data_IF_583668399888
#
_entry.id   IF_583668399888
#
_cell.length_a   1.000
_cell.length_b   1.000
_cell.length_c   1.000
_cell.angle_alpha   90.00
_cell.angle_beta   90.00
_cell.angle_gamma   90.00
#
_symmetry.space_group_name_H-M   'P 1'
#
loop_
_entity.id
_entity.type
_entity.pdbx_description
1 polymer ?
#
# COMPACT_ATOMS: atom_id res chain seq x y z
N UNK A 1 58.50 26.15 44.50
CA UNK A 1 60.41 26.02 44.69
C UNK A 1 60.61 25.01 42.96
N UNK A 2 61.53 26.51 42.91
CA UNK A 2 62.50 25.54 41.47
C UNK A 2 62.08 25.10 40.74
N UNK A 3 61.32 25.70 39.23
CA UNK A 3 62.78 26.63 38.43
C UNK A 3 63.36 25.15 37.11
N UNK A 4 63.62 25.80 36.42
CA UNK A 4 64.19 26.50 34.91
C UNK A 4 64.73 24.78 34.12
N UNK A 5 65.10 24.88 32.77
CA UNK A 5 65.78 26.50 31.68
C UNK A 5 65.58 25.05 30.66
N UNK A 6 64.89 25.99 29.48
CA UNK A 6 65.81 26.39 28.12
C UNK A 6 67.09 25.88 28.23
N UNK A 7 67.42 25.56 26.56
CA UNK A 7 68.07 26.23 25.48
C UNK A 7 67.61 25.55 24.13
N UNK A 8 67.78 26.49 23.10
CA UNK A 8 68.65 26.81 22.28
C UNK A 8 68.78 25.67 21.28
N UNK A 9 69.36 25.42 19.92
CA UNK A 9 69.89 26.69 19.08
C UNK A 9 69.69 25.89 18.00
N UNK A 10 69.35 26.80 16.64
CA UNK A 10 69.63 26.94 15.09
C UNK A 10 71.10 25.86 14.68
N UNK A 11 71.35 25.87 13.18
CA UNK A 11 71.48 26.22 12.09
C UNK A 11 70.93 25.73 10.74
N UNK A 12 70.91 26.81 10.30
CA UNK A 12 70.61 26.68 8.62
C UNK A 12 71.72 25.88 7.59
N UNK A 13 71.76 25.37 6.63
CA UNK A 13 72.91 25.47 5.18
C UNK A 13 71.75 25.35 4.30
N UNK A 14 71.56 26.39 3.15
CA UNK A 14 71.21 26.03 1.80
C UNK A 14 72.30 25.15 0.93
N UNK A 15 71.81 24.32 0.15
CA UNK A 15 72.23 24.33 -1.24
C UNK A 15 71.42 24.45 -2.63
N UNK A 16 71.22 25.04 -3.35
CA UNK A 16 70.33 24.92 -4.67
C UNK A 16 70.96 23.76 -5.47
N UNK A 17 69.98 23.91 -6.83
CA UNK A 17 70.17 22.51 -7.49
C UNK A 17 68.81 22.77 -8.30
N UNK A 18 68.92 23.93 -9.39
CA UNK A 18 67.34 23.77 -10.43
C UNK A 18 67.74 23.19 -11.50
N UNK A 19 66.33 22.32 -11.40
CA UNK A 19 66.34 21.47 -12.75
C UNK A 19 64.37 21.87 -13.50
N UNK A 20 64.39 22.56 -14.07
CA UNK A 20 63.65 23.05 -14.78
C UNK A 20 62.96 21.76 -15.36
N UNK A 21 61.91 21.14 -14.90
CA UNK A 21 61.24 20.40 -16.13
C UNK A 21 59.75 20.83 -16.27
N UNK A 22 59.88 20.93 -17.81
CA UNK A 22 58.61 21.57 -18.40
C UNK A 22 57.11 20.98 -18.09
N UNK A 23 56.35 21.24 -17.30
CA UNK A 23 54.95 20.03 -16.86
C UNK A 23 54.38 20.74 -18.49
N UNK A 24 53.51 20.48 -19.28
CA UNK A 24 52.95 20.22 -20.18
C UNK A 24 51.09 20.19 -19.31
N UNK A 25 50.72 21.52 -19.48
CA UNK A 25 49.36 21.30 -18.36
C UNK A 25 48.32 20.93 -19.48
N UNK A 26 47.97 19.70 -18.81
CA UNK A 26 46.80 19.32 -19.19
C UNK A 26 45.39 20.25 -18.35
N UNK A 27 44.85 20.32 -19.32
CA UNK A 27 43.57 21.44 -18.87
C UNK A 27 42.48 20.30 -18.62
N UNK A 28 42.76 19.47 -17.04
CA UNK A 28 41.26 18.64 -17.25
C UNK A 28 39.95 19.73 -17.43
N UNK A 29 39.04 19.13 -17.83
CA UNK A 29 37.63 20.20 -18.28
C UNK A 29 37.04 20.33 -16.97
N UNK A 30 36.73 21.61 -17.01
CA UNK A 30 36.17 22.35 -15.65
C UNK A 30 35.20 21.43 -16.00
N UNK A 31 34.26 20.81 -14.60
CA UNK A 31 33.27 19.77 -13.92
C UNK A 31 32.37 21.17 -13.84
N UNK A 32 31.36 22.03 -13.87
CA UNK A 32 30.54 22.75 -13.21
C UNK A 32 30.33 21.77 -12.28
N UNK A 33 30.61 22.60 -10.94
CA UNK A 33 29.98 22.57 -9.77
C UNK A 33 28.77 22.54 -9.88
N UNK A 34 27.48 21.16 -9.77
CA UNK A 34 26.28 21.16 -9.51
C UNK A 34 25.93 21.67 -8.61
N UNK A 35 25.27 22.92 -8.70
CA UNK A 35 24.86 24.04 -7.66
C UNK A 35 24.12 23.05 -6.89
N UNK A 36 24.39 22.24 -5.24
CA UNK A 36 23.84 21.47 -4.28
C UNK A 36 22.31 22.21 -4.19
N UNK A 37 21.32 21.36 -5.22
CA UNK A 37 20.24 21.21 -4.74
C UNK A 37 20.11 20.91 -3.48
N UNK A 38 20.14 21.70 -2.28
CA UNK A 38 19.14 21.88 -1.05
C UNK A 38 18.51 20.67 -0.85
N UNK A 39 18.26 19.89 -0.55
CA UNK A 39 17.45 18.89 0.03
C UNK A 39 16.43 19.55 0.98
N UNK A 40 15.30 20.11 0.84
CA UNK A 40 14.57 20.60 1.51
C UNK A 40 13.73 19.56 1.82
N UNK A 41 13.06 19.50 3.18
CA UNK A 41 12.50 18.17 3.64
C UNK A 41 11.18 18.49 2.92
N UNK A 42 10.34 17.55 2.46
CA UNK A 42 9.18 17.99 2.01
C UNK A 42 8.38 16.50 2.11
N UNK A 43 7.04 16.97 2.86
CA UNK A 43 5.99 15.82 3.32
C UNK A 43 7.29 15.10 3.91
N UNK A 44 7.09 15.09 5.73
CA UNK A 44 8.40 15.17 6.23
C UNK A 44 9.34 13.44 5.40
N UNK A 45 10.37 14.19 5.04
CA UNK A 45 11.36 12.90 4.31
C UNK A 45 11.01 12.60 3.00
N UNK A 46 9.73 13.02 2.39
CA UNK A 46 9.10 12.70 1.05
C UNK A 46 9.95 13.56 -0.34
N UNK A 47 9.19 13.52 -1.40
CA UNK A 47 9.81 14.70 -2.38
C UNK A 47 8.42 14.90 -3.40
N UNK A 48 9.04 15.70 -4.23
CA UNK A 48 7.74 15.95 -5.42
C UNK A 48 7.21 14.83 -5.89
N UNK A 49 5.50 15.51 -6.11
CA UNK A 49 4.79 13.67 -6.07
C UNK A 49 4.85 13.76 -7.64
N UNK A 50 5.30 12.40 -8.43
CA UNK A 50 4.90 12.17 -9.85
C UNK A 50 3.31 12.63 -9.95
N UNK A 51 2.37 13.20 -10.61
CA UNK A 51 1.59 13.58 -10.95
C UNK A 51 0.48 12.96 -11.23
N UNK A 52 1.17 12.61 -12.20
CA UNK A 52 0.82 10.79 -13.34
C UNK A 52 -0.26 9.96 -12.59
N UNK A 53 0.84 9.16 -11.13
CA UNK A 53 0.01 8.68 -10.22
C UNK A 53 -1.29 9.06 -9.28
N UNK A 54 -1.34 10.88 -9.38
CA UNK A 54 -1.79 11.13 -8.44
C UNK A 54 -3.31 11.80 -9.18
N UNK A 55 -3.39 11.72 -10.36
CA UNK A 55 -4.45 11.83 -11.34
C UNK A 55 -5.83 12.39 -10.38
N UNK A 56 -6.35 11.74 -9.01
CA UNK A 56 -7.33 11.64 -8.19
C UNK A 56 -7.02 12.34 -7.36
N UNK A 57 -6.10 12.85 -6.78
CA UNK A 57 -5.92 13.84 -5.95
C UNK A 57 -6.78 15.11 -6.10
N UNK A 58 -7.00 15.06 -4.83
CA UNK A 58 -8.07 16.64 -4.60
C UNK A 58 -7.58 17.31 -3.64
N UNK A 59 -8.05 18.88 -3.59
CA UNK A 59 -7.91 19.97 -2.59
C UNK A 59 -9.14 19.93 -2.19
N UNK A 60 -9.15 20.78 -0.64
CA UNK A 60 -10.55 20.42 -0.51
C UNK A 60 -10.13 22.33 0.59
N UNK A 61 -11.49 23.17 -0.18
CA UNK A 61 -11.33 24.82 -0.04
C UNK A 61 -12.30 25.36 0.27
N UNK A 62 -12.38 26.36 1.15
CA UNK A 62 -13.51 26.85 1.27
C UNK A 62 -13.99 27.60 0.10
N UNK A 63 -15.10 27.75 0.36
CA UNK A 63 -15.63 28.66 -1.15
C UNK A 63 -15.72 29.72 -2.07
N UNK A 64 -14.55 30.41 -1.01
CA UNK A 64 -14.09 31.57 -1.26
C UNK A 64 -12.43 32.31 -1.31
N UNK A 65 -12.04 30.98 -1.02
CA UNK A 65 -10.85 30.38 -0.32
C UNK A 65 -9.86 29.95 -1.53
N UNK A 66 -8.72 30.38 -1.92
CA UNK A 66 -7.76 29.96 -2.92
C UNK A 66 -6.60 29.04 -2.27
N UNK A 67 -6.75 28.74 -1.26
CA UNK A 67 -5.85 28.02 -0.13
C UNK A 67 -6.49 26.45 0.54
N UNK A 68 -6.13 25.17 -0.11
CA UNK A 68 -7.10 24.31 0.64
C UNK A 68 -6.55 23.76 2.28
N UNK A 69 -7.31 23.90 2.97
CA UNK A 69 -7.61 23.43 4.05
C UNK A 69 -6.83 21.19 4.76
N UNK A 70 -7.55 21.20 3.68
CA UNK A 70 -7.48 19.75 3.55
C UNK A 70 -7.12 18.86 1.86
N UNK A 71 -6.96 17.93 2.29
CA UNK A 71 -6.99 16.71 0.83
C UNK A 71 -7.89 15.89 0.64
N UNK A 72 -7.98 15.67 -0.25
CA UNK A 72 -9.28 14.20 -0.15
C UNK A 72 -8.70 13.37 -1.81
N UNK A 73 -9.59 12.96 -2.09
CA UNK A 73 -9.69 12.13 -3.54
C UNK A 73 -10.48 11.87 -4.27
N UNK A 74 -10.65 12.04 -5.22
CA UNK A 74 -11.71 11.83 -6.82
C UNK A 74 -12.32 10.07 -6.69
N UNK A 75 -13.23 9.68 -5.91
CA UNK A 75 -13.69 7.92 -6.38
C UNK A 75 -14.62 8.14 -7.54
N UNK A 76 -14.67 8.67 -8.57
CA UNK A 76 -16.19 8.47 -9.55
C UNK A 76 -17.18 9.02 -9.12
N UNK A 77 -18.31 9.10 -9.99
CA UNK A 77 -19.71 9.37 -10.23
C UNK A 77 -19.86 10.47 -9.45
N UNK A 78 -18.84 11.75 -9.47
CA UNK A 78 -19.09 13.24 -8.71
C UNK A 78 -19.13 13.09 -7.13
N UNK A 79 -18.37 12.06 -6.65
CA UNK A 79 -17.82 11.59 -5.55
C UNK A 79 -16.21 11.94 -4.92
N UNK A 80 -16.17 12.93 -3.58
CA UNK A 80 -14.88 13.07 -3.25
C UNK A 80 -14.73 12.74 -1.55
N UNK A 81 -13.95 11.73 -2.25
CA UNK A 81 -13.61 11.46 -0.06
C UNK A 81 -12.39 11.97 0.37
N UNK A 82 -12.78 12.11 1.79
CA UNK A 82 -11.68 12.93 2.40
C UNK A 82 -12.36 12.53 3.89
N UNK A 83 -11.51 13.11 5.24
CA UNK A 83 -11.92 13.37 6.40
C UNK A 83 -13.16 13.72 7.19
N UNK A 84 -13.59 13.29 7.71
CA UNK A 84 -15.08 13.98 8.58
C UNK A 84 -14.63 15.11 9.48
N UNK A 85 -13.30 14.82 10.34
CA UNK A 85 -13.10 16.07 10.91
C UNK A 85 -12.21 17.28 9.97
N UNK A 86 -12.32 17.28 8.89
CA UNK A 86 -11.97 18.42 7.52
C UNK A 86 -13.23 19.25 7.24
N UNK A 87 -14.55 18.26 7.19
CA UNK A 87 -15.74 18.75 7.15
C UNK A 87 -16.86 18.81 7.86
N UNK A 88 -17.21 18.49 8.66
CA UNK A 88 -18.20 18.24 9.68
C UNK A 88 -18.81 19.22 10.33
N UNK A 89 -18.29 20.22 10.48
CA UNK A 89 -18.63 21.63 11.17
C UNK A 89 -19.00 22.77 9.84
N UNK A 90 -18.91 22.10 8.56
CA UNK A 90 -18.84 23.27 7.25
C UNK A 90 -20.41 22.79 6.83
N UNK A 91 -21.16 23.73 6.21
CA UNK A 91 -21.67 23.25 5.49
C UNK A 91 -21.18 22.97 3.88
N UNK A 92 -22.02 22.21 3.42
CA UNK A 92 -21.40 21.97 2.05
C UNK A 92 -21.33 22.97 1.13
N UNK A 93 -22.01 23.84 0.98
CA UNK A 93 -21.89 25.12 0.55
C UNK A 93 -20.82 26.22 0.18
N UNK A 94 -20.44 26.00 1.71
CA UNK A 94 -19.22 26.91 1.72
C UNK A 94 -17.68 25.96 1.65
N UNK A 95 -17.79 24.30 0.76
CA UNK A 95 -16.72 23.81 0.14
C UNK A 95 -16.43 23.77 -0.84
N UNK A 96 -15.54 23.99 -1.65
CA UNK A 96 -15.20 23.29 -3.05
C UNK A 96 -13.78 22.53 -2.93
N UNK A 97 -14.20 21.70 -3.92
CA UNK A 97 -12.91 20.71 -4.23
C UNK A 97 -12.14 21.10 -5.43
N UNK A 98 -10.99 20.69 -5.56
CA UNK A 98 -10.29 21.10 -6.35
C UNK A 98 -9.84 19.91 -6.95
N UNK A 99 -9.72 18.72 -7.94
CA UNK A 99 -9.46 17.87 -8.48
C UNK A 99 -8.59 17.65 -9.41
N UNK A 100 -7.43 16.81 -9.30
CA UNK A 100 -6.33 16.84 -10.01
C UNK A 100 -5.55 18.60 -9.84
N UNK A 101 -5.63 19.12 -8.74
CA UNK A 101 -5.18 20.42 -8.19
C UNK A 101 -3.59 20.28 -7.20
N UNK A 102 -2.73 20.34 -8.33
CA UNK A 102 -1.47 20.05 -7.44
C UNK A 102 -0.31 21.19 -6.94
N UNK A 103 -1.10 22.36 -7.24
CA UNK A 103 -0.35 23.55 -6.68
C UNK A 103 -1.18 24.34 -5.53
N UNK A 104 -0.42 24.25 -4.72
CA UNK A 104 -1.12 25.25 -3.44
C UNK A 104 -1.43 26.67 -3.97
N UNK A 105 -2.98 27.16 -3.68
CA UNK A 105 -3.75 28.54 -4.09
C UNK A 105 -3.29 28.42 -5.56
N UNK A 106 -2.77 27.79 -6.40
CA UNK A 106 -2.45 27.31 -7.74
C UNK A 106 -3.95 27.58 -8.66
N UNK A 107 -3.93 27.69 -9.79
CA UNK A 107 -5.23 28.12 -11.25
C UNK A 107 -5.13 26.41 -11.18
N UNK A 108 -4.44 25.40 -11.58
CA UNK A 108 -4.21 23.95 -11.98
C UNK A 108 -5.66 23.27 -11.21
N UNK A 109 -6.23 22.14 -11.88
CA UNK A 109 -7.17 21.27 -11.50
C UNK A 109 -8.61 21.50 -11.72
N UNK A 110 -9.66 21.10 -12.17
CA UNK A 110 -11.21 21.45 -12.14
C UNK A 110 -11.67 21.97 -10.40
N UNK A 111 -11.97 23.35 -10.20
CA UNK A 111 -12.91 23.47 -9.11
C UNK A 111 -14.01 23.39 -9.45
N UNK A 112 -14.74 22.80 -8.25
CA UNK A 112 -16.18 22.19 -8.93
C UNK A 112 -16.84 23.07 -7.17
N UNK A 113 -17.78 23.20 -6.91
CA UNK A 113 -18.89 23.00 -5.53
C UNK A 113 -19.09 22.39 -5.26
N UNK A 114 -19.40 22.11 -3.74
CA UNK A 114 -19.73 20.66 -2.94
C UNK A 114 -21.68 21.37 -2.95
N UNK A 115 -22.07 19.94 -3.52
CA UNK A 115 -23.77 20.19 -3.31
C UNK A 115 -24.34 19.53 -1.76
N UNK A 116 -23.67 18.47 -1.84
CA UNK A 116 -23.78 17.55 -0.45
C UNK A 116 -22.88 17.43 0.37
N UNK A 117 -23.06 17.01 1.32
CA UNK A 117 -21.49 16.07 2.18
C UNK A 117 -22.55 15.17 3.10
N UNK A 118 -21.64 14.16 3.34
CA UNK A 118 -21.96 13.36 4.15
C UNK A 118 -21.16 12.33 5.20
N UNK A 119 -21.35 12.78 6.41
CA UNK A 119 -19.95 12.50 7.39
C UNK A 119 -20.86 11.29 7.97
N UNK A 120 -19.82 9.77 7.85
CA UNK A 120 -19.63 9.05 8.57
C UNK A 120 -20.88 8.91 10.08
N UNK A 121 -21.55 8.63 10.17
CA UNK A 121 -22.90 8.33 11.27
C UNK A 121 -22.10 8.02 12.73
N UNK A 122 -20.97 7.13 12.74
CA UNK A 122 -20.56 7.09 13.81
C UNK A 122 -19.38 7.93 14.02
N UNK A 123 -18.62 9.10 13.03
CA UNK A 123 -17.50 9.69 13.16
C UNK A 123 -17.72 10.46 14.92
N UNK A 124 -16.70 10.21 15.63
CA UNK A 124 -16.49 10.50 16.89
C UNK A 124 -15.54 11.48 16.71
N UNK A 125 -15.95 13.15 17.17
CA UNK A 125 -14.79 14.30 16.99
C UNK A 125 -13.74 13.76 18.13
N UNK A 126 -14.22 13.36 19.23
CA UNK A 126 -13.00 13.33 20.19
C UNK A 126 -12.29 12.02 20.36
N UNK A 127 -12.36 10.73 19.68
CA UNK A 127 -11.29 10.02 19.61
C UNK A 127 -11.02 9.95 18.16
N UNK A 128 -11.46 10.87 16.96
CA UNK A 128 -11.05 10.19 15.07
C UNK A 128 -11.71 8.86 15.23
N UNK A 129 -12.43 8.46 15.45
CA UNK A 129 -12.73 6.81 14.77
C UNK A 129 -13.84 7.04 13.75
N UNK A 130 -13.73 6.61 13.16
CA UNK A 130 -15.13 6.89 11.56
C UNK A 130 -14.90 8.13 10.87
N UNK A 131 -13.45 8.45 10.97
CA UNK A 131 -13.23 9.84 10.27
C UNK A 131 -12.99 9.70 8.85
N UNK A 132 -14.18 9.23 8.24
CA UNK A 132 -14.43 9.61 6.51
C UNK A 132 -15.74 10.41 6.73
N UNK A 133 -15.37 11.07 5.13
CA UNK A 133 -16.51 11.63 4.90
C UNK A 133 -16.55 12.19 3.12
N UNK A 134 -17.51 11.91 2.57
CA UNK A 134 -17.71 12.22 1.15
C UNK A 134 -18.53 13.49 0.89
N UNK A 135 -17.69 13.93 0.11
CA UNK A 135 -18.46 15.26 -0.77
C UNK A 135 -19.00 14.96 -2.14
N UNK A 136 -20.44 15.07 -1.93
CA UNK A 136 -21.31 14.94 -3.36
C UNK A 136 -21.18 16.56 -4.61
N UNK A 137 -20.53 16.13 -5.44
CA UNK A 137 -19.98 17.37 -6.53
C UNK A 137 -20.97 17.73 -7.12
N UNK A 138 -21.16 19.12 -7.68
CA UNK A 138 -22.19 19.91 -8.69
C UNK A 138 -21.89 19.11 -10.22
N UNK A 139 -21.25 18.80 -10.25
CA UNK A 139 -20.70 17.78 -11.50
C UNK A 139 -19.65 16.76 -11.78
N UNK A 140 -19.32 16.03 -12.12
CA UNK A 140 -18.38 15.18 -12.57
C UNK A 140 -17.07 16.04 -12.98
N UNK A 141 -16.12 15.83 -12.51
CA UNK A 141 -14.53 16.26 -12.86
C UNK A 141 -14.21 16.56 -14.36
N UNK A 142 -13.97 17.36 -15.07
CA UNK A 142 -13.45 17.65 -16.61
C UNK A 142 -11.76 17.38 -16.53
N UNK A 143 -10.95 16.94 -15.17
CA UNK A 143 -9.88 17.02 -15.59
C UNK A 143 -9.50 15.84 -14.15
N UNK A 144 -8.68 14.87 -14.03
CA UNK A 144 -8.04 13.71 -12.93
C UNK A 144 -9.06 12.46 -13.52
N UNK A 145 -8.62 11.55 -12.62
CA UNK A 145 -9.47 10.66 -12.65
C UNK A 145 -9.74 10.07 -11.16
N UNK A 146 -10.65 9.31 -11.43
CA UNK A 146 -11.30 8.36 -10.06
C UNK A 146 -10.31 7.43 -9.90
N UNK A 147 -9.74 7.25 -8.27
CA UNK A 147 -8.89 6.27 -7.66
C UNK A 147 -10.10 4.64 -7.24
N UNK A 148 -9.25 4.01 -7.72
CA UNK A 148 -9.99 2.60 -7.09
C UNK A 148 -9.74 2.51 -5.42
N UNK A 149 -11.06 2.21 -4.72
CA UNK A 149 -11.22 1.92 -3.45
C UNK A 149 -10.71 0.84 -2.63
N UNK A 150 -10.08 0.36 -1.79
CA UNK A 150 -9.76 -0.91 -1.29
C UNK A 150 -11.42 -1.09 -0.70
N UNK A 151 -11.95 -2.73 -0.83
CA UNK A 151 -13.10 -3.16 0.01
C UNK A 151 -12.75 -4.48 1.32
N UNK A 152 -13.36 -4.54 2.13
CA UNK A 152 -13.40 -5.79 2.95
C UNK A 152 -11.94 -5.82 3.74
N UNK A 153 -11.10 -6.25 3.74
CA UNK A 153 -10.14 -5.80 4.70
C UNK A 153 -8.74 -5.55 4.01
N UNK A 154 -7.91 -4.44 4.74
CA UNK A 154 -6.71 -3.83 4.32
C UNK A 154 -5.46 -4.98 4.21
N UNK A 155 -5.49 -6.11 4.94
CA UNK A 155 -4.50 -7.51 4.99
C UNK A 155 -4.87 -8.38 3.68
N UNK A 156 -6.19 -7.95 2.91
CA UNK A 156 -5.81 -7.98 1.04
C UNK A 156 -5.39 -7.78 0.53
N UNK A 157 -4.62 -6.35 0.61
CA UNK A 157 -4.05 -5.43 -0.27
C UNK A 157 -2.66 -5.24 -0.10
N UNK A 158 -2.12 -5.49 1.20
CA UNK A 158 -0.70 -5.08 1.96
C UNK A 158 -0.95 -5.82 3.39
N UNK A 159 0.47 -6.08 3.40
CA UNK A 159 0.77 -6.20 4.42
C UNK A 159 1.86 -5.97 5.41
N UNK A 160 1.94 -6.17 6.89
CA UNK A 160 2.57 -5.33 7.78
C UNK A 160 4.25 -5.34 6.99
N UNK A 161 4.83 -4.10 6.87
CA UNK A 161 5.79 -3.88 6.49
C UNK A 161 5.98 -3.26 4.89
N UNK A 162 4.62 -3.28 4.39
CA UNK A 162 4.96 -3.31 2.97
C UNK A 162 4.63 -1.55 2.59
N UNK A 163 5.04 -0.89 1.78
CA UNK A 163 5.10 0.04 1.40
C UNK A 163 4.25 0.91 0.75
N UNK A 164 3.31 1.94 1.39
CA UNK A 164 2.17 2.55 1.04
C UNK A 164 2.77 4.06 0.69
N UNK A 165 2.42 4.73 -0.24
CA UNK A 165 1.95 6.24 -0.59
C UNK A 165 1.15 6.90 -0.10
N UNK A 166 1.95 8.49 -0.07
CA UNK A 166 0.73 9.37 0.48
C UNK A 166 1.48 10.77 -0.28
N UNK A 167 -0.04 11.35 -0.64
CA UNK A 167 0.91 12.41 -0.62
C UNK A 167 -0.53 13.48 -0.73
N UNK A 168 0.50 14.40 -0.75
CA UNK A 168 -0.73 15.97 -0.38
C UNK A 168 0.30 17.38 -0.11
N UNK A 169 -0.58 18.40 0.44
CA UNK A 169 -0.10 19.66 0.18
C UNK A 169 0.12 20.37 1.55
N UNK A 170 0.47 19.15 2.74
CA UNK A 170 0.61 19.77 4.08
C UNK A 170 1.97 20.08 4.48
N UNK A 171 2.30 20.11 5.53
CA UNK A 171 3.72 20.58 5.83
C UNK A 171 4.83 20.30 5.86
N UNK A 172 6.00 20.53 5.36
CA UNK A 172 7.20 19.68 4.94
C UNK A 172 8.08 19.85 6.31
N UNK A 173 7.38 19.74 7.79
CA UNK A 173 7.93 19.64 8.69
C UNK A 173 6.99 20.08 9.90
N UNK A 174 6.90 19.59 11.02
CA UNK A 174 5.94 19.79 12.13
C UNK A 174 6.36 21.23 13.10
N UNK A 175 5.43 22.20 12.63
CA UNK A 175 5.59 23.40 12.60
C UNK A 175 6.05 24.24 11.23
N UNK A 176 6.42 23.87 10.57
CA UNK A 176 6.87 23.98 9.19
C UNK A 176 5.91 24.81 7.96
N UNK A 177 6.97 25.15 6.99
CA UNK A 177 5.72 25.72 5.74
C UNK A 177 5.13 24.54 4.75
N UNK A 178 4.14 25.44 4.06
CA UNK A 178 3.65 24.48 2.95
C UNK A 178 4.12 24.64 1.61
N UNK A 179 4.59 23.10 1.33
CA UNK A 179 4.81 23.58 -0.31
C UNK A 179 3.71 23.80 -1.31
N UNK A 180 4.71 24.85 -2.21
CA UNK A 180 3.79 25.13 -3.21
C UNK A 180 3.34 23.89 -4.20
N UNK A 181 3.70 22.98 -4.32
CA UNK A 181 3.49 22.13 -5.28
C UNK A 181 3.13 20.43 -4.23
N UNK A 182 2.63 19.61 -4.81
CA UNK A 182 2.09 18.46 -4.11
C UNK A 182 3.69 17.51 -4.03
N UNK A 183 3.39 17.17 -2.43
CA UNK A 183 4.48 16.21 -2.31
C UNK A 183 3.95 14.54 -1.90
N UNK A 184 4.75 13.55 -2.69
CA UNK A 184 5.22 12.43 -1.77
C UNK A 184 5.35 11.49 -1.14
N UNK A 185 5.25 10.79 -0.53
CA UNK A 185 6.32 10.10 0.68
C UNK A 185 5.88 8.30 0.58
N UNK A 186 6.76 7.86 1.22
CA UNK A 186 6.37 6.01 1.22
C UNK A 186 6.62 5.79 2.59
N UNK A 187 5.87 5.31 3.39
CA UNK A 187 5.72 4.78 4.91
C UNK A 187 4.97 3.11 4.54
N UNK A 188 5.69 2.59 5.56
CA UNK A 188 5.25 1.02 5.88
C UNK A 188 4.04 0.84 6.83
N UNK A 189 3.52 0.01 6.36
CA UNK A 189 2.28 -0.66 7.00
C UNK A 189 2.42 -1.48 8.19
N UNK A 190 2.23 -0.78 9.39
CA UNK A 190 2.33 -0.77 10.57
C UNK A 190 1.23 -1.39 11.08
N UNK A 191 1.59 -2.75 12.22
CA UNK A 191 0.81 -3.96 12.62
C UNK A 191 0.08 -2.78 13.69
N UNK A 192 -1.13 -3.76 13.98
CA UNK A 192 -2.59 -2.90 15.16
C UNK A 192 -1.64 -3.33 16.58
N UNK A 193 -1.33 -4.27 16.64
CA UNK A 193 -0.19 -4.72 18.01
C UNK A 193 0.84 -3.92 17.67
N UNK A 194 1.71 -3.46 16.91
CA UNK A 194 2.46 -2.42 17.80
C UNK A 194 2.13 -0.98 17.07
N UNK A 195 1.33 -0.27 16.38
CA UNK A 195 0.67 0.81 16.95
C UNK A 195 0.20 1.22 17.75
N UNK A 196 -0.54 -0.08 18.81
CA UNK A 196 -1.12 -0.07 19.87
C UNK A 196 -0.25 0.19 21.24
N UNK A 197 0.90 -0.03 21.00
CA UNK A 197 2.07 0.09 21.60
C UNK A 197 2.51 1.75 21.90
N UNK A 198 2.09 2.67 20.67
CA UNK A 198 2.46 3.70 21.27
C UNK A 198 1.87 4.57 21.97
N UNK A 199 1.00 4.21 22.75
CA UNK A 199 -0.55 4.55 23.70
C UNK A 199 -0.75 5.58 23.28
N UNK A 200 -1.87 6.15 24.67
CA UNK A 200 -2.44 7.17 24.61
C UNK A 200 -4.03 6.74 23.33
N UNK A 201 -4.13 8.09 22.34
CA UNK A 201 -5.44 6.84 21.68
C UNK A 201 -4.98 6.10 20.54
N UNK A 202 -3.71 5.84 20.51
CA UNK A 202 -3.08 4.77 19.65
C UNK A 202 -3.91 3.70 20.36
N UNK A 203 -3.50 3.13 21.53
CA UNK A 203 -4.33 2.18 22.50
C UNK A 203 -5.96 1.35 21.41
N UNK A 204 -6.47 2.27 21.10
CA UNK A 204 -7.81 2.34 20.22
C UNK A 204 -8.29 2.04 18.80
N UNK A 205 -6.45 2.12 18.06
CA UNK A 205 -6.96 2.27 16.49
C UNK A 205 -6.60 0.56 16.44
N UNK A 206 -7.25 -0.19 15.16
CA UNK A 206 -7.95 -0.78 14.57
C UNK A 206 -9.66 -0.45 13.56
N UNK A 207 -9.75 -1.94 13.48
CA UNK A 207 -11.39 -1.96 12.98
C UNK A 207 -11.83 -1.39 11.78
N UNK A 208 -11.19 0.08 12.21
CA UNK A 208 -11.99 1.21 11.16
C UNK A 208 -11.00 2.50 10.84
N UNK A 209 -9.54 1.86 11.58
CA UNK A 209 -8.30 2.84 11.59
C UNK A 209 -7.15 2.24 11.26
N UNK A 210 -6.16 2.29 10.29
CA UNK A 210 -4.63 1.44 10.47
C UNK A 210 -3.41 2.49 10.56
N UNK A 211 -2.26 1.84 11.12
CA UNK A 211 -1.29 2.90 11.15
C UNK A 211 -0.38 2.37 10.32
N UNK A 212 0.05 3.54 9.57
CA UNK A 212 1.25 3.54 8.54
C UNK A 212 3.03 4.51 9.22
N UNK A 213 4.28 4.27 8.81
CA UNK A 213 5.09 4.78 9.13
C UNK A 213 6.17 4.39 9.66
N UNK A 214 7.37 4.80 9.68
CA UNK A 214 8.41 4.55 10.40
C UNK A 214 8.92 4.93 11.98
N UNK A 215 9.48 3.68 12.80
CA UNK A 215 9.47 3.68 14.28
C UNK A 215 10.26 5.19 14.59
N UNK A 216 11.24 4.95 13.95
CA UNK A 216 12.38 6.25 13.82
C UNK A 216 12.07 7.57 13.93
N UNK A 217 10.77 7.18 12.74
CA UNK A 217 9.86 8.69 12.46
C UNK A 217 10.62 9.01 11.03
N UNK A 218 10.60 10.18 10.80
CA UNK A 218 11.96 10.77 9.70
C UNK A 218 10.74 11.04 8.47
N UNK A 219 9.82 10.27 8.05
CA UNK A 219 9.05 10.21 7.12
C UNK A 219 7.66 10.15 7.65
N UNK A 220 6.61 10.60 7.21
CA UNK A 220 5.27 10.72 7.40
C UNK A 220 4.51 11.84 7.09
N UNK A 221 2.96 11.80 6.69
CA UNK A 221 2.09 13.08 6.09
C UNK A 221 2.02 14.22 7.94
N UNK A 222 1.53 14.74 7.43
CA UNK A 222 1.77 16.36 8.38
C UNK A 222 0.46 17.25 8.12
N UNK A 223 0.50 18.19 9.15
CA UNK A 223 -0.59 19.30 9.20
C UNK A 223 -1.33 19.60 7.96
N UNK A 224 -2.60 19.60 7.21
CA UNK A 224 -2.65 20.14 6.12
C UNK A 224 -2.79 18.98 4.99
N UNK A 225 -2.03 17.26 5.25
CA UNK A 225 -2.25 16.62 4.26
C UNK A 225 -3.94 15.44 4.86
N UNK A 226 -4.51 15.91 5.99
CA UNK A 226 -5.82 15.43 6.26
C UNK A 226 -7.09 15.11 5.06
N UNK A 227 -7.32 14.23 5.45
CA UNK A 227 -8.16 13.77 4.32
C UNK A 227 -7.86 13.47 2.78
N UNK A 228 -6.64 13.21 3.00
CA UNK A 228 -5.45 13.02 1.72
C UNK A 228 -5.67 11.41 1.67
N UNK A 229 -5.84 11.23 0.47
CA UNK A 229 -5.27 8.98 -0.05
C UNK A 229 -4.00 8.56 0.84
N UNK A 230 -3.69 7.63 1.19
CA UNK A 230 -3.06 6.46 1.41
C UNK A 230 -3.00 5.53 0.34
N UNK A 231 -2.43 5.08 -0.51
CA UNK A 231 -2.43 4.50 -1.39
C UNK A 231 -1.30 3.12 -1.35
N UNK A 232 -1.65 2.07 -1.71
CA UNK A 232 -0.79 1.07 -2.67
C UNK A 232 -0.58 0.89 -4.02
N UNK A 233 0.73 0.78 -4.65
CA UNK A 233 0.77 1.12 -6.15
C UNK A 233 1.37 -0.37 -6.81
N UNK A 234 0.72 -1.27 -7.26
CA UNK A 234 1.20 -2.16 -7.82
C UNK A 234 1.47 -2.50 -9.48
N UNK A 235 2.57 -2.10 -9.77
CA UNK A 235 2.66 -2.19 -11.32
C UNK A 235 1.66 -1.31 -12.07
N UNK A 236 1.57 -0.07 -11.75
CA UNK A 236 0.50 1.11 -12.52
C UNK A 236 -0.95 0.66 -11.81
N UNK A 237 -1.15 0.13 -11.05
CA UNK A 237 -2.86 0.03 -10.69
C UNK A 237 -2.16 0.34 -9.32
N UNK A 238 -3.03 1.69 -9.05
CA UNK A 238 -3.67 2.77 -7.72
C UNK A 238 -4.77 2.03 -6.84
N UNK A 239 -4.32 1.66 -5.74
CA UNK A 239 -5.84 1.54 -5.47
C UNK A 239 -5.59 2.01 -3.67
N UNK A 240 -6.51 3.08 -3.04
CA UNK A 240 -6.64 3.96 -2.00
C UNK A 240 -7.01 2.78 -1.08
N UNK A 241 -6.20 2.93 -0.16
CA UNK A 241 -6.46 2.39 1.46
C UNK A 241 -7.01 2.74 2.55
N UNK A 242 -6.89 3.83 2.52
CA UNK A 242 -6.65 4.75 3.76
C UNK A 242 -6.96 6.26 3.23
N UNK A 243 -7.61 7.12 4.50
CA UNK A 243 -7.76 8.58 4.57
C UNK A 243 -6.71 8.97 5.64
N UNK A 244 -6.35 9.95 5.16
CA UNK A 244 -5.13 11.09 6.29
C UNK A 244 -5.88 11.67 7.45
N UNK A 245 -6.12 10.52 8.71
CA UNK A 245 -6.74 11.30 9.70
C UNK A 245 -5.98 11.62 10.84
N UNK A 246 -4.92 11.26 11.56
CA UNK A 246 -4.52 12.10 12.80
C UNK A 246 -3.11 11.09 13.04
N UNK A 247 -2.04 12.13 13.74
CA UNK A 247 -1.18 11.83 14.17
C UNK A 247 -0.88 12.54 15.52
N UNK A 248 0.44 12.22 16.42
CA UNK A 248 0.78 12.86 17.56
C UNK A 248 2.39 13.68 16.81
N UNK A 249 1.85 14.59 16.32
CA UNK A 249 3.06 15.51 15.75
C UNK A 249 3.52 15.39 14.68
N UNK A 250 4.75 14.89 13.66
CA UNK A 250 4.72 15.11 12.51
C UNK A 250 6.05 14.23 12.21
N UNK A 251 6.27 12.64 12.34
CA UNK A 251 7.53 12.02 11.82
C UNK A 251 8.09 12.05 13.02
N UNK A 252 7.81 12.23 14.25
CA UNK A 252 8.31 11.27 15.71
C UNK A 252 8.75 10.10 15.74
N UNK A 253 9.66 9.93 16.47
CA UNK A 253 9.86 8.32 16.82
C UNK A 253 8.75 8.14 17.55
N UNK A 254 8.56 6.77 17.70
CA UNK A 254 7.44 5.74 18.16
C UNK A 254 5.58 6.47 17.89
N UNK A 255 5.73 7.34 17.50
CA UNK A 255 4.12 7.94 16.84
C UNK A 255 4.51 7.90 14.87
N UNK A 256 3.33 7.11 14.67
CA UNK A 256 2.52 6.67 13.37
C UNK A 256 1.74 7.63 13.07
N UNK A 257 1.33 7.94 11.40
CA UNK A 257 0.04 8.01 11.19
C UNK A 257 -0.81 7.55 11.19
N UNK A 258 -1.78 7.64 11.63
CA UNK A 258 -3.42 7.25 11.70
C UNK A 258 -3.95 7.60 10.45
N UNK A 259 -4.53 6.36 9.78
CA UNK A 259 -5.34 6.40 8.68
C UNK A 259 -7.06 5.89 8.62
N UNK A 260 -8.11 6.68 8.20
CA UNK A 260 -9.39 5.96 8.55
C UNK A 260 -8.95 4.64 7.20
N UNK A 261 -9.57 3.63 7.49
CA UNK A 261 -9.70 1.90 7.01
C UNK A 261 -10.87 2.25 5.76
N UNK A 262 -9.83 2.78 4.63
CA UNK A 262 -11.08 2.77 3.16
C UNK A 262 -11.99 1.10 2.99
N UNK A 263 -10.93 0.03 2.96
CA UNK A 263 -11.47 -1.22 3.17
C UNK A 263 -12.66 -1.86 4.10
N UNK A 264 -12.16 -1.28 5.16
CA UNK A 264 -13.41 -1.14 6.44
C UNK A 264 -14.50 -0.74 6.21
N UNK A 265 -14.65 0.53 5.26
CA UNK A 265 -15.91 1.78 5.57
C UNK A 265 -16.37 1.53 4.44
N UNK A 266 -15.66 0.83 3.77
CA UNK A 266 -16.46 0.69 2.07
C UNK A 266 -17.74 0.86 1.87
N UNK A 267 -18.55 -0.25 2.93
CA UNK A 267 -19.60 -0.32 2.88
C UNK A 267 -20.72 0.65 2.82
N UNK A 268 -20.34 1.50 3.89
CA UNK A 268 -20.63 3.08 4.17
C UNK A 268 -20.56 4.00 2.44
N UNK A 269 -19.48 3.79 2.18
CA UNK A 269 -18.80 4.81 0.96
C UNK A 269 -19.84 4.39 -0.06
N UNK A 270 -20.05 2.78 -0.32
CA UNK A 270 -20.67 2.43 -1.81
C UNK A 270 -22.02 2.49 -1.08
N UNK A 271 -22.92 2.18 -0.05
CA UNK A 271 -24.16 2.77 0.26
C UNK A 271 -24.54 4.58 0.09
N UNK A 272 -23.77 5.07 0.48
CA UNK A 272 -23.87 6.90 0.05
C UNK A 272 -24.28 6.89 -1.87
N UNK A 273 -23.08 6.21 -2.20
CA UNK A 273 -22.69 6.26 -3.70
C UNK A 273 -24.31 5.78 -4.54
N UNK A 274 -24.75 4.78 -3.84
CA UNK A 274 -25.75 3.71 -4.25
C UNK A 274 -27.29 4.20 -4.48
N UNK A 275 -27.05 5.36 -3.01
CA UNK A 275 -28.83 5.84 -2.62
C UNK A 275 -29.31 4.68 -1.73
N UNK A 276 -29.02 5.37 -0.62
CA UNK A 276 -29.84 4.11 0.70
C UNK A 276 -30.51 3.26 0.66
N UNK A 277 -31.07 2.59 -0.71
CA UNK A 277 -31.97 1.51 -0.95
C UNK A 277 -31.41 0.25 -0.98
N UNK A 278 -30.49 0.33 -1.48
CA UNK A 278 -30.14 -1.32 -2.59
C UNK A 278 -28.75 -1.83 -1.58
N UNK A 279 -28.98 -3.84 -1.55
CA UNK A 279 -27.71 -4.13 -0.81
C UNK A 279 -26.41 -3.84 -1.97
N UNK A 280 -25.28 -3.74 -1.20
CA UNK A 280 -24.46 -3.61 -1.53
C UNK A 280 -22.76 -4.36 -1.16
N UNK A 281 -22.48 -5.53 -2.72
CA UNK A 281 -21.83 -6.31 -2.48
C UNK A 281 -20.29 -5.69 -2.74
N UNK A 282 -19.36 -5.91 -1.80
CA UNK A 282 -17.96 -5.92 -1.76
C UNK A 282 -17.23 -6.86 -1.79
N UNK A 283 -16.42 -6.81 -2.64
CA UNK A 283 -15.22 -7.71 -2.69
C UNK A 283 -14.14 -7.44 -3.80
N UNK A 284 -12.84 -7.97 -3.83
CA UNK A 284 -11.56 -7.91 -4.31
C UNK A 284 -11.65 -8.53 -5.82
N UNK A 285 -11.95 -7.52 -6.85
CA UNK A 285 -11.90 -7.99 -8.51
C UNK A 285 -10.79 -8.43 -8.82
N UNK A 286 -9.79 -8.05 -8.35
CA UNK A 286 -8.63 -8.58 -9.39
C UNK A 286 -7.79 -8.66 -8.18
N UNK A 287 -6.94 -9.81 -8.25
CA UNK A 287 -5.60 -9.89 -7.12
C UNK A 287 -4.55 -10.99 -7.82
N UNK A 288 -3.39 -10.25 -7.47
CA UNK A 288 -2.89 -11.07 -8.13
C UNK A 288 -1.49 -11.52 -6.57
N UNK A 289 -0.94 -12.85 -6.94
CA UNK A 289 -0.40 -13.85 -5.72
C UNK A 289 0.72 -14.17 -6.09
N UNK A 290 1.18 -14.22 -5.28
CA UNK A 290 3.11 -14.51 -5.15
C UNK A 290 3.00 -15.76 -6.27
N UNK A 291 4.55 -15.45 -6.95
CA UNK A 291 4.93 -16.96 -7.59
C UNK A 291 4.62 -17.56 -7.43
N UNK A 292 4.63 -19.19 -8.11
CA UNK A 292 4.38 -20.72 -7.27
C UNK A 292 5.29 -21.86 -8.24
N UNK A 293 5.54 -22.23 -7.89
CA UNK A 293 6.22 -23.58 -8.63
C UNK A 293 5.42 -24.80 -9.16
N UNK A 294 5.76 -24.90 -10.42
CA UNK A 294 5.19 -26.17 -10.61
C UNK A 294 4.46 -27.25 -9.78
N UNK A 295 3.57 -28.00 -10.15
CA UNK A 295 2.72 -28.73 -9.02
C UNK A 295 2.40 -28.56 -7.69
N UNK A 296 2.96 -27.11 -7.24
CA UNK A 296 2.68 -26.39 -5.85
C UNK A 296 0.86 -26.09 -5.98
N UNK A 297 0.51 -26.97 -4.77
CA UNK A 297 -0.76 -26.32 -4.56
C UNK A 297 -1.03 -24.61 -3.92
N UNK A 298 -1.70 -24.10 -4.76
CA UNK A 298 -2.17 -22.88 -4.14
C UNK A 298 -3.49 -22.76 -3.83
N UNK A 299 -3.05 -22.26 -2.39
CA UNK A 299 -4.97 -22.21 -2.18
C UNK A 299 -5.30 -20.45 -1.75
N UNK A 300 -6.51 -20.14 -2.20
CA UNK A 300 -6.88 -18.79 -2.25
C UNK A 300 -8.54 -18.94 -1.71
N UNK A 301 -8.75 -17.51 -0.89
CA UNK A 301 -10.04 -17.46 -0.85
C UNK A 301 -10.76 -16.41 -0.94
N UNK A 302 -12.05 -16.39 -2.14
CA UNK A 302 -12.55 -15.40 -2.09
C UNK A 302 -14.01 -14.90 -1.48
N UNK A 303 -13.71 -13.85 -0.93
CA UNK A 303 -14.93 -12.99 0.13
C UNK A 303 -15.58 -12.29 -0.34
N UNK A 304 -16.93 -12.44 -0.29
CA UNK A 304 -17.85 -11.14 -0.57
C UNK A 304 -18.50 -11.01 0.68
N UNK A 305 -18.80 -9.51 0.70
CA UNK A 305 -19.44 -9.31 1.92
C UNK A 305 -20.66 -8.20 1.73
N UNK A 306 -21.95 -8.31 1.89
CA UNK A 306 -22.63 -7.43 2.01
C UNK A 306 -22.19 -5.82 2.93
N UNK A 307 -22.10 -5.10 2.36
CA UNK A 307 -21.92 -3.89 3.34
C UNK A 307 -22.71 -2.79 2.97
N UNK A 308 -24.14 -3.02 2.20
CA UNK A 308 -25.39 -2.27 1.94
C UNK A 308 -26.66 -2.38 2.88
N UNK A 309 -27.25 -1.94 3.56
CA UNK A 309 -28.22 -1.50 4.75
C UNK A 309 -29.44 -2.43 4.40
N UNK A 310 -29.53 -3.48 3.44
CA UNK A 310 -30.59 -4.44 2.99
C UNK A 310 -29.84 -5.64 2.68
N UNK A 311 -30.68 -6.58 2.97
CA UNK A 311 -30.16 -8.14 2.72
C UNK A 311 -29.50 -8.45 1.08
N UNK A 312 -28.76 -9.14 1.16
CA UNK A 312 -28.42 -9.68 -0.36
C UNK A 312 -28.39 -11.21 -0.48
N UNK A 313 -29.19 -11.45 -1.38
CA UNK A 313 -29.63 -12.96 -1.64
C UNK A 313 -28.45 -13.30 -2.97
N UNK A 314 -27.64 -13.98 -2.84
CA UNK A 314 -27.39 -14.81 -3.76
C UNK A 314 -27.22 -15.95 -4.66
N UNK A 315 -27.20 -15.87 -5.94
CA UNK A 315 -27.34 -17.47 -6.98
C UNK A 315 -26.38 -18.11 -6.21
N UNK A 316 -26.35 -19.05 -7.30
CA UNK A 316 -25.45 -20.16 -6.67
C UNK A 316 -23.60 -19.73 -7.93
N UNK A 317 -22.80 -19.87 -6.81
CA UNK A 317 -21.12 -19.06 -7.53
C UNK A 317 -20.91 -19.83 -8.60
N UNK A 318 -20.24 -19.89 -9.31
CA UNK A 318 -19.11 -20.43 -10.27
C UNK A 318 -17.60 -20.26 -9.98
N UNK A 319 -16.61 -20.97 -10.18
CA UNK A 319 -15.44 -20.69 -10.41
C UNK A 319 -14.74 -21.34 -11.60
N UNK A 320 -14.32 -20.65 -12.48
CA UNK A 320 -13.58 -21.86 -13.29
C UNK A 320 -12.10 -20.74 -13.26
N UNK A 321 -11.07 -21.93 -13.95
CA UNK A 321 -9.74 -21.59 -14.45
C UNK A 321 -9.14 -21.46 -15.77
N UNK A 322 -8.83 -20.94 -15.89
CA UNK A 322 -7.43 -20.59 -17.10
C UNK A 322 -5.97 -20.41 -17.32
N UNK A 323 -5.87 -20.10 -18.46
CA UNK A 323 -4.05 -19.85 -18.58
C UNK A 323 -3.65 -21.50 -18.56
N UNK A 324 -2.76 -21.25 -17.60
CA UNK A 324 -1.81 -23.09 -17.07
C UNK A 324 -2.80 -23.28 -15.81
N UNK A 325 -3.59 -23.02 -15.20
CA UNK A 325 -4.41 -23.16 -14.49
C UNK A 325 -4.70 -24.97 -14.12
N UNK A 326 -4.54 -26.01 -13.33
CA UNK A 326 -4.90 -27.03 -13.20
C UNK A 326 -5.17 -27.43 -12.09
N UNK A 327 -5.89 -28.54 -11.50
CA UNK A 327 -6.21 -29.21 -10.40
C UNK A 327 -6.89 -28.29 -9.67
N UNK A 328 -8.09 -27.31 -10.37
CA UNK A 328 -8.91 -26.55 -9.49
C UNK A 328 -9.80 -27.31 -9.20
N UNK A 329 -10.29 -27.03 -7.52
CA UNK A 329 -10.90 -27.37 -6.94
C UNK A 329 -11.83 -26.39 -5.65
N UNK A 330 -12.57 -26.46 -5.26
CA UNK A 330 -13.88 -25.46 -4.12
C UNK A 330 -13.29 -26.55 -3.39
N UNK A 331 -12.33 -26.01 -2.03
CA UNK A 331 -12.81 -26.78 -0.64
C UNK A 331 -14.09 -26.05 0.50
N UNK A 332 -14.29 -25.61 -0.08
CA UNK A 332 -15.49 -24.71 0.56
C UNK A 332 -15.70 -23.27 0.02
N UNK A 333 -17.11 -23.43 0.56
CA UNK A 333 -18.32 -22.66 -0.61
C UNK A 333 -19.56 -22.52 1.04
N UNK A 334 -19.57 -21.08 1.48
CA UNK A 334 -20.70 -20.34 2.07
C UNK A 334 -20.89 -19.19 1.91
N UNK A 335 -21.15 -19.15 0.52
CA UNK A 335 -21.28 -17.96 -0.73
C UNK A 335 -22.66 -18.12 -1.53
N UNK A 336 -22.79 -19.60 -2.29
CA UNK A 336 -23.33 -19.72 -2.85
C UNK A 336 -25.06 -20.28 -2.07
N UNK A 337 -26.15 -19.90 -3.09
CA UNK A 337 -27.32 -19.49 -2.43
C UNK A 337 -27.94 -18.98 -1.21
N UNK A 338 -26.77 -18.09 -0.50
CA UNK A 338 -27.03 -17.66 0.99
C UNK A 338 -27.72 -16.21 0.73
N UNK A 339 -27.99 -15.77 1.57
CA UNK A 339 -28.44 -14.37 2.04
C UNK A 339 -28.03 -13.90 3.18
N UNK A 340 -26.78 -13.08 2.46
CA UNK A 340 -25.74 -12.01 3.56
C UNK A 340 -27.13 -10.61 4.29
N UNK A 341 -27.32 -10.82 5.75
CA UNK A 341 -27.73 -9.67 6.19
C UNK A 341 -26.61 -8.37 5.92
N UNK A 342 -27.10 -7.27 6.24
CA UNK A 342 -25.82 -6.46 5.81
C UNK A 342 -24.85 -6.35 7.28
N UNK A 343 -23.71 -5.97 7.27
CA UNK A 343 -22.42 -6.39 7.33
C UNK A 343 -21.74 -8.01 7.40
N UNK A 344 -22.73 -8.67 6.68
CA UNK A 344 -21.97 -10.06 6.92
C UNK A 344 -21.39 -10.32 5.82
N UNK A 345 -20.39 -11.29 5.75
CA UNK A 345 -19.77 -12.21 4.73
C UNK A 345 -20.01 -13.09 4.48
N UNK A 346 -19.67 -13.87 3.06
CA UNK A 346 -19.49 -15.13 2.99
C UNK A 346 -17.54 -15.67 2.16
N UNK A 347 -17.54 -16.49 2.49
CA UNK A 347 -16.16 -17.47 2.02
C UNK A 347 -16.44 -18.43 0.43
N UNK A 348 -15.81 -18.47 -0.23
CA UNK A 348 -15.30 -19.42 -1.05
C UNK A 348 -13.87 -19.92 -1.27
N UNK A 349 -13.54 -20.89 -0.60
CA UNK A 349 -12.11 -21.57 -0.83
C UNK A 349 -11.40 -22.29 -1.95
N UNK A 350 -10.53 -22.31 -2.70
CA UNK A 350 -10.33 -22.68 -3.37
C UNK A 350 -8.75 -23.02 -3.74
N UNK A 351 -8.28 -24.55 -4.82
CA UNK A 351 -7.40 -25.05 -4.73
C UNK A 351 -7.01 -25.13 -6.10
N UNK A 352 -5.42 -24.60 -6.28
CA UNK A 352 -5.37 -25.34 -8.12
C UNK A 352 -3.74 -25.31 -7.86
N UNK A 353 -3.64 -26.00 -9.08
CA UNK A 353 -1.92 -25.80 -9.21
C UNK A 353 -1.70 -25.48 -11.08
N UNK A 354 -0.69 -25.95 -11.30
CA UNK A 354 0.10 -25.73 -12.90
C UNK A 354 0.65 -26.55 -13.00
N UNK A 355 0.66 -27.31 -14.20
CA UNK A 355 1.42 -28.23 -14.78
C UNK A 355 2.40 -28.18 -15.67
N UNK A 356 2.35 -26.77 -16.08
CA UNK A 356 3.67 -26.11 -16.82
C UNK A 356 3.36 -24.45 -16.35
N UNK A 357 4.53 -23.74 -17.15
CA UNK A 357 4.92 -22.65 -16.84
C UNK A 357 4.64 -21.50 -17.81
N UNK A 358 3.65 -20.70 -16.81
CA UNK A 358 2.64 -19.80 -17.40
C UNK A 358 2.57 -18.80 -15.96
N UNK A 359 0.73 -18.56 -17.03
CA UNK A 359 0.07 -17.73 -15.97
C UNK A 359 -1.13 -18.49 -15.78
N UNK A 360 -1.27 -18.78 -14.40
CA UNK A 360 -2.65 -19.11 -13.66
C UNK A 360 -3.85 -18.21 -13.43
N UNK A 361 -4.34 -18.39 -14.21
CA UNK A 361 -6.16 -17.94 -13.47
C UNK A 361 -7.07 -18.21 -12.95
N UNK A 362 -7.38 -18.21 -11.70
CA UNK A 362 -8.48 -18.83 -11.77
C UNK A 362 -10.33 -17.19 -10.98
N UNK A 363 -11.37 -17.26 -11.94
CA UNK A 363 -12.26 -16.56 -12.02
C UNK A 363 -13.39 -17.01 -11.10
N UNK A 364 -13.65 -16.49 -10.05
CA UNK A 364 -14.97 -16.49 -9.24
C UNK A 364 -16.25 -15.79 -9.86
N UNK A 365 -17.10 -15.94 -9.76
CA UNK A 365 -18.38 -15.39 -10.76
C UNK A 365 -19.34 -15.30 -9.68
N UNK A 366 -19.94 -14.41 -9.28
CA UNK A 366 -21.18 -14.53 -8.83
C UNK A 366 -22.67 -13.54 -8.97
N UNK A 367 -23.52 -13.88 -9.02
CA UNK A 367 -24.70 -12.62 -9.33
C UNK A 367 -25.73 -12.76 -7.80
N UNK A 368 -26.50 -11.59 -7.52
CA UNK A 368 -27.56 -11.55 -6.71
C UNK A 368 -29.08 -11.96 -7.04
N UNK A 369 -29.95 -12.74 -6.61
CA UNK A 369 -31.30 -13.50 -7.00
C UNK A 369 -32.13 -12.27 -7.53
N UNK A 370 -31.89 -11.11 -7.28
CA UNK A 370 -32.67 -10.18 -7.50
C UNK A 370 -32.23 -9.35 -8.69
N UNK A 371 -31.16 -9.36 -9.32
CA UNK A 371 -30.42 -8.59 -10.02
C UNK A 371 -29.74 -9.56 -11.49
N UNK A 372 -30.19 -8.78 -12.45
CA UNK A 372 -29.14 -8.94 -13.65
C UNK A 372 -27.64 -9.19 -13.96
N UNK A 373 -27.19 -8.51 -13.02
CA UNK A 373 -25.81 -7.84 -13.14
C UNK A 373 -24.97 -8.89 -12.46
N UNK A 374 -23.75 -9.25 -13.28
CA UNK A 374 -23.09 -10.90 -13.22
C UNK A 374 -21.45 -10.01 -12.51
N UNK A 375 -21.30 -10.52 -11.51
CA UNK A 375 -20.41 -9.97 -10.50
C UNK A 375 -18.81 -10.64 -10.82
N UNK A 376 -17.57 -10.58 -10.89
CA UNK A 376 -16.49 -11.58 -10.94
C UNK A 376 -15.15 -11.08 -10.46
N UNK A 377 -14.74 -11.79 -9.89
CA UNK A 377 -13.42 -11.71 -9.65
C UNK A 377 -12.31 -12.79 -10.04
N UNK A 378 -10.72 -11.75 -9.91
CA UNK A 378 -9.72 -12.87 -11.15
C UNK A 378 -8.73 -12.96 -9.69
N UNK A 379 -8.20 -14.09 -9.56
CA UNK A 379 -6.56 -14.22 -8.52
C UNK A 379 -6.03 -14.53 -10.08
N UNK A 380 -4.76 -13.76 -10.36
CA UNK A 380 -3.66 -14.50 -11.09
C UNK A 380 -2.66 -15.18 -10.54
N UNK A 381 -1.95 -15.41 -10.64
CA UNK A 381 -0.62 -16.46 -9.63
C UNK A 381 0.38 -16.56 -11.12
N UNK A 382 1.57 -16.32 -11.47
CA UNK A 382 2.56 -16.91 -12.31
C UNK A 382 3.07 -18.26 -12.02
N UNK A 383 3.01 -19.73 -12.43
CA UNK A 383 3.92 -20.74 -12.37
C UNK A 383 5.05 -20.38 -13.05
N UNK A 384 6.03 -20.50 -12.32
CA UNK A 384 7.40 -20.93 -12.61
C UNK A 384 8.23 -22.52 -12.56
N UNK A 385 8.75 -22.58 -14.15
CA UNK A 385 9.60 -23.87 -13.64
C UNK A 385 11.03 -23.48 -12.77
N UNK A 386 10.74 -23.32 -12.05
CA UNK A 386 11.77 -23.62 -11.17
C UNK A 386 12.99 -24.34 -11.45
N UNK A 387 14.23 -24.85 -12.02
CA UNK A 387 15.06 -25.72 -12.06
C UNK A 387 15.11 -26.84 -11.00
N UNK A 388 13.90 -27.62 -10.76
CA UNK A 388 13.64 -28.04 -9.17
C UNK A 388 15.20 -29.48 -9.18
N UNK A 389 15.67 -29.59 -9.80
CA UNK A 389 17.53 -30.09 -9.75
C UNK A 389 17.94 -29.61 -9.15
N UNK A 390 17.98 -29.78 -7.83
CA UNK A 390 19.09 -29.25 -6.49
C UNK A 390 20.04 -30.56 -6.90
N UNK A 391 21.36 -30.51 -6.82
CA UNK A 391 22.20 -31.54 -6.57
C UNK A 391 21.63 -32.60 -6.36
N UNK A 392 22.22 -34.08 -6.31
CA UNK A 392 22.08 -34.83 -5.80
C UNK A 392 22.47 -35.03 -4.35
N UNK A 393 21.50 -35.37 -3.76
CA UNK A 393 21.81 -35.78 -1.98
C UNK A 393 23.54 -36.43 -2.07
N UNK A 394 24.10 -36.22 -0.68
CA UNK A 394 24.98 -36.51 -0.61
C UNK A 394 25.21 -36.86 1.10
N UNK A 395 25.36 -37.88 1.19
CA UNK A 395 25.41 -38.04 2.29
C UNK A 395 26.56 -37.32 3.75
N UNK A 396 27.46 -37.04 2.78
CA UNK A 396 28.44 -36.67 3.55
C UNK A 396 28.52 -34.46 3.63
N UNK A 397 27.02 -34.14 2.50
CA UNK A 397 27.59 -32.60 2.82
C UNK A 397 26.07 -32.59 4.12
N UNK A 398 26.02 -31.55 4.32
CA UNK A 398 25.48 -30.92 5.55
C UNK A 398 24.30 -30.15 4.53
N UNK A 399 23.20 -29.65 4.73
CA UNK A 399 21.94 -29.17 4.37
C UNK A 399 21.20 -28.46 5.64
N UNK A 400 20.67 -27.68 5.02
CA UNK A 400 20.02 -26.16 5.87
C UNK A 400 18.67 -25.59 5.47
N UNK A 401 17.62 -25.64 5.98
CA UNK A 401 16.23 -24.91 5.42
C UNK A 401 16.99 -23.61 4.96
N UNK A 402 16.90 -23.09 3.16
CA UNK A 402 15.67 -23.60 2.26
C UNK A 402 16.80 -24.48 1.17
N UNK A 403 17.66 -25.43 1.72
CA UNK A 403 18.72 -26.43 0.42
C UNK A 403 17.54 -27.64 0.22
N UNK A 404 17.98 -27.70 -1.32
CA UNK A 404 17.05 -28.58 -1.87
C UNK A 404 17.98 -29.97 -2.51
N UNK A 405 17.47 -30.81 -2.77
CA UNK A 405 17.93 -32.35 -3.16
C UNK A 405 17.23 -33.21 -4.02
N UNK A 406 17.81 -33.65 -4.61
CA UNK A 406 17.45 -34.25 -6.22
C UNK A 406 17.47 -35.95 -5.05
N UNK A 407 16.62 -36.59 -5.21
CA UNK A 407 16.90 -37.85 -4.46
C UNK A 407 15.90 -39.09 -4.72
N UNK A 408 16.30 -40.01 -5.99
CA UNK A 408 15.13 -40.92 -6.89
C UNK A 408 14.32 -40.38 -7.63
N UNK A 409 14.66 -39.53 -8.19
CA UNK A 409 13.37 -38.91 -9.26
C UNK A 409 12.41 -37.84 -8.21
N UNK A 410 13.03 -37.15 -7.27
CA UNK A 410 12.33 -36.90 -6.14
C UNK A 410 12.88 -35.69 -5.90
N UNK A 411 11.99 -34.41 -5.32
CA UNK A 411 13.11 -33.63 -4.76
C UNK A 411 12.60 -32.79 -3.75
N UNK A 412 13.23 -32.86 -2.38
CA UNK A 412 13.08 -32.49 -1.06
C UNK A 412 13.88 -31.05 -0.78
N UNK A 413 12.99 -30.68 0.03
CA UNK A 413 13.85 -29.70 1.14
C UNK A 413 14.12 -29.61 2.33
N UNK A 414 15.10 -29.77 2.98
CA UNK A 414 15.82 -29.45 4.47
C UNK A 414 14.74 -28.83 4.96
N UNK A 415 13.82 -29.13 6.12
CA UNK A 415 13.22 -28.41 7.32
C UNK A 415 14.14 -27.94 8.21
N UNK A 416 15.37 -28.03 8.85
CA UNK A 416 16.53 -27.56 9.47
C UNK A 416 17.73 -28.47 8.85
N UNK A 417 18.57 -28.25 9.89
CA UNK A 417 20.08 -28.78 9.87
C UNK A 417 19.64 -30.15 9.58
N UNK A 418 20.69 -30.85 8.65
CA UNK A 418 21.01 -32.29 8.50
C UNK A 418 22.26 -32.58 8.30
N UNK A 419 22.72 -33.87 8.28
CA UNK A 419 24.05 -34.65 8.04
C UNK A 419 23.59 -36.01 7.50
N UNK A 420 23.93 -36.85 6.69
CA UNK A 420 23.57 -38.61 6.37
C UNK A 420 22.27 -38.77 6.64
N UNK A 421 20.81 -37.97 6.80
CA UNK A 421 19.73 -38.22 6.68
C UNK A 421 19.18 -38.46 5.53
N UNK A 422 18.66 -39.60 4.76
CA UNK A 422 18.28 -39.77 3.88
C UNK A 422 16.95 -38.86 2.91
N UNK A 423 16.48 -38.55 2.18
CA UNK A 423 15.29 -37.90 1.67
C UNK A 423 14.21 -39.09 1.47
N UNK A 424 13.09 -39.04 2.07
CA UNK A 424 11.99 -39.85 2.07
C UNK A 424 12.13 -40.95 3.13
N UNK A 425 12.93 -40.65 3.73
CA UNK A 425 12.98 -42.28 4.95
C UNK A 425 12.84 -41.32 6.07
N UNK A 426 13.18 -40.04 6.42
CA UNK A 426 13.72 -39.24 7.45
C UNK A 426 12.63 -38.34 7.60
N UNK A 427 12.08 -37.41 8.81
CA UNK A 427 11.44 -36.42 9.00
C UNK A 427 12.65 -34.89 8.86
N UNK A 428 13.15 -34.87 8.58
CA UNK A 428 13.66 -33.44 8.49
C UNK A 428 13.96 -33.19 6.79
N UNK A 429 12.99 -34.40 6.34
CA UNK A 429 12.87 -33.49 4.79
C UNK A 429 11.43 -33.61 4.00
N UNK A 430 11.28 -31.84 3.82
CA UNK A 430 9.92 -32.03 3.08
C UNK A 430 9.84 -32.45 1.84
N UNK A 431 9.22 -33.20 1.56
CA UNK A 431 8.63 -33.97 -0.35
C UNK A 431 8.03 -32.54 -0.97
N UNK A 432 8.80 -31.85 -2.29
CA UNK A 432 8.78 -30.89 -2.87
C UNK A 432 7.86 -31.63 -4.10
N UNK A 433 8.06 -32.35 -4.90
CA UNK A 433 7.27 -33.00 -5.87
C UNK A 433 8.01 -34.05 -6.36
N UNK A 434 7.61 -35.18 -7.56
CA UNK A 434 8.52 -35.45 -8.28
C UNK A 434 9.18 -35.23 -9.43
N UNK A 435 10.07 -35.43 -10.02
CA UNK A 435 10.92 -34.77 -10.95
C UNK A 435 11.14 -35.89 -11.85
N UNK A 436 11.14 -36.30 -12.89
CA UNK A 436 11.13 -37.62 -13.69
C UNK A 436 12.67 -37.13 -14.36
N UNK A 437 12.88 -35.62 -14.65
CA UNK A 437 13.48 -35.15 -15.66
C UNK A 437 15.17 -35.14 -14.61
N UNK A 438 15.49 -35.18 -13.29
CA UNK A 438 16.65 -35.24 -12.29
C UNK A 438 16.95 -36.39 -12.39
N UNK A 439 17.51 -37.32 -13.33
CA UNK A 439 18.26 -38.64 -12.70
C UNK A 439 19.83 -38.16 -12.63
#
# INVERSE_FOLDING_TARGET
>A
MKKFSKLTTSLAIAFSGAFAAQAQGDTLPFIPEQDGAEITPQIVGGGPANTANWQFYTQILNSNGTTAFCGGSYIGDGYVLTAAHCVSSKSARFIDVKVAGFRLGGTDGDRIGVVEKYVHPQYNRSTLNYDIALLKLERNPTQGQAVQLASGSISQYARTGEMLSVAGLGRLSEGGSRPSFIQEVDVPLVSDPVCNQSGGNYANVGNVAFCAGYPQGQQDSCSGDSGGPIVINRGGQIVQLGTVSWGIGCARPDKYGVYADVAALSGWIDGIKQGDSSPSLTYIQNQSLANFNLYEVVSHRFTIRNSGSQSASLNAVNVSGSGVTSGLVVTADSCSNRTLSSNQSCNVNVEFSANTAGTANVKFAFSQADSSTQHSATVTAKATDIPVCAGSWDANTVYRKPDRVTYQGKVYEAKWWTLNEKPGSSQVWLFIGDDPSCK
#
